data_IF_243381070296
#
_entry.id   IF_243381070296
#
_cell.length_a   1.000
_cell.length_b   1.000
_cell.length_c   1.000
_cell.angle_alpha   90.00
_cell.angle_beta   90.00
_cell.angle_gamma   90.00
#
_symmetry.space_group_name_H-M   'P 1'
#
loop_
_entity.id
_entity.type
_entity.pdbx_description
1 polymer ?
#
# COMPACT_ATOMS: atom_id res chain seq x y z
N UNK A 1 -8.36 10.28 -38.64
CA UNK A 1 -9.04 11.14 -36.90
C UNK A 1 -10.16 10.59 -36.72
N UNK A 2 -9.97 10.02 -36.07
CA UNK A 2 -11.07 9.20 -35.02
C UNK A 2 -11.40 10.45 -33.62
N UNK A 3 -12.90 10.28 -33.73
CA UNK A 3 -12.99 11.17 -32.46
C UNK A 3 -12.87 10.24 -31.39
N UNK A 4 -12.52 10.94 -30.34
CA UNK A 4 -12.36 10.71 -29.23
C UNK A 4 -13.14 10.81 -28.27
N UNK A 5 -14.16 9.90 -27.91
CA UNK A 5 -15.39 9.87 -27.25
C UNK A 5 -14.49 10.41 -25.89
N UNK A 6 -15.66 11.57 -25.29
CA UNK A 6 -15.46 12.75 -24.12
C UNK A 6 -15.18 11.32 -22.81
N UNK A 7 -14.34 11.32 -22.00
CA UNK A 7 -14.73 10.26 -21.29
C UNK A 7 -15.36 10.58 -20.30
N UNK A 8 -16.44 9.76 -19.56
CA UNK A 8 -17.31 10.21 -18.84
C UNK A 8 -16.94 11.14 -17.44
N UNK A 9 -16.96 11.80 -16.44
CA UNK A 9 -16.91 12.48 -15.68
C UNK A 9 -17.25 11.67 -13.78
N UNK A 10 -16.37 11.42 -13.37
CA UNK A 10 -16.65 10.51 -12.12
C UNK A 10 -17.77 10.88 -11.26
N UNK A 11 -18.32 12.07 -11.32
CA UNK A 11 -19.95 12.62 -10.90
C UNK A 11 -20.57 11.56 -11.70
N UNK A 12 -20.91 11.19 -12.43
CA UNK A 12 -21.34 10.64 -13.18
C UNK A 12 -21.76 9.40 -12.54
N UNK A 13 -20.53 8.39 -12.35
CA UNK A 13 -21.08 7.37 -11.49
C UNK A 13 -21.53 7.23 -10.24
N UNK A 14 -21.46 8.29 -9.20
CA UNK A 14 -22.22 8.28 -7.97
C UNK A 14 -23.32 8.40 -8.31
N UNK A 15 -24.57 9.05 -9.56
CA UNK A 15 -25.76 8.94 -9.22
C UNK A 15 -26.15 7.50 -9.70
N UNK A 16 -25.38 6.74 -10.14
CA UNK A 16 -26.09 5.39 -10.33
C UNK A 16 -26.47 4.50 -9.50
N UNK A 17 -25.47 4.70 -9.01
CA UNK A 17 -24.97 3.63 -7.49
C UNK A 17 -25.80 3.26 -6.57
N UNK A 18 -27.39 4.74 -6.69
CA UNK A 18 -28.28 5.16 -5.24
C UNK A 18 -29.85 4.26 -6.05
N UNK A 19 -29.83 3.85 -6.91
CA UNK A 19 -31.39 3.52 -8.13
C UNK A 19 -31.26 2.08 -8.17
N UNK A 20 -30.16 0.86 -7.89
CA UNK A 20 -30.64 -0.11 -8.29
C UNK A 20 -30.96 -1.15 -7.17
N UNK A 21 -32.31 -1.66 -7.05
CA UNK A 21 -32.38 -3.04 -6.41
C UNK A 21 -32.21 -4.34 -7.12
N UNK A 22 -31.43 -5.18 -6.64
CA UNK A 22 -30.76 -6.38 -7.33
C UNK A 22 -31.82 -7.72 -7.82
N UNK A 23 -32.54 -7.48 -9.06
CA UNK A 23 -33.13 -8.55 -9.51
C UNK A 23 -32.01 -9.77 -9.80
N UNK A 24 -32.05 -10.88 -8.97
CA UNK A 24 -31.34 -11.99 -8.25
C UNK A 24 -30.90 -13.01 -9.58
N UNK A 25 -31.54 -13.34 -10.44
CA UNK A 25 -31.68 -14.42 -11.27
C UNK A 25 -31.07 -13.64 -12.72
N UNK A 26 -30.44 -13.14 -12.98
CA UNK A 26 -29.58 -12.62 -14.22
C UNK A 26 -28.30 -12.22 -13.78
N UNK A 27 -27.72 -12.08 -12.63
CA UNK A 27 -25.68 -11.76 -12.38
C UNK A 27 -25.95 -13.30 -12.60
N UNK A 28 -25.67 -14.81 -11.91
CA UNK A 28 -25.39 -15.76 -12.34
C UNK A 28 -24.31 -16.46 -13.57
N UNK A 29 -25.41 -16.05 -14.70
CA UNK A 29 -25.46 -16.18 -16.20
C UNK A 29 -23.74 -15.86 -16.87
N UNK A 30 -23.94 -14.13 -16.29
CA UNK A 30 -22.86 -12.98 -16.69
C UNK A 30 -21.52 -13.40 -16.36
N UNK A 31 -21.08 -14.13 -14.91
CA UNK A 31 -19.80 -14.73 -14.49
C UNK A 31 -19.42 -15.55 -15.41
N UNK A 32 -20.45 -16.71 -15.21
CA UNK A 32 -19.90 -18.13 -16.03
C UNK A 32 -19.31 -17.05 -17.19
N UNK A 33 -19.76 -16.94 -18.51
CA UNK A 33 -18.90 -16.23 -19.56
C UNK A 33 -17.43 -15.57 -19.22
N UNK A 34 -17.07 -14.64 -18.55
CA UNK A 34 -16.02 -14.18 -17.83
C UNK A 34 -15.22 -15.13 -17.36
N UNK A 35 -15.42 -16.53 -16.61
CA UNK A 35 -14.46 -17.24 -16.34
C UNK A 35 -14.29 -18.59 -17.70
N UNK A 36 -14.98 -18.38 -18.41
CA UNK A 36 -14.91 -19.16 -19.62
C UNK A 36 -13.49 -19.22 -20.15
N UNK A 37 -12.90 -20.31 -20.33
CA UNK A 37 -10.90 -20.73 -20.69
C UNK A 37 -10.58 -19.29 -19.67
N UNK A 38 -10.50 -19.61 -18.65
CA UNK A 38 -9.46 -19.07 -17.43
C UNK A 38 -9.17 -19.68 -16.82
N UNK A 39 -7.67 -20.07 -16.05
CA UNK A 39 -7.30 -21.22 -15.58
C UNK A 39 -7.63 -20.36 -13.57
N UNK A 40 -8.20 -19.43 -14.08
CA UNK A 40 -8.86 -18.74 -12.55
C UNK A 40 -10.10 -18.53 -12.24
N UNK A 41 -10.58 -19.32 -12.88
CA UNK A 41 -11.85 -19.09 -12.89
C UNK A 41 -12.73 -19.39 -11.53
N UNK A 42 -12.53 -20.16 -10.76
CA UNK A 42 -12.80 -20.51 -9.49
C UNK A 42 -12.87 -19.30 -8.50
N UNK A 43 -11.42 -18.79 -8.82
CA UNK A 43 -10.96 -17.69 -7.80
C UNK A 43 -12.02 -16.90 -7.91
N UNK A 44 -12.25 -16.40 -9.33
CA UNK A 44 -12.84 -14.81 -9.47
C UNK A 44 -14.10 -15.05 -9.09
N UNK A 45 -15.03 -15.66 -9.42
CA UNK A 45 -16.34 -16.53 -9.18
C UNK A 45 -16.18 -16.24 -7.26
N UNK A 46 -15.38 -16.89 -6.44
CA UNK A 46 -15.66 -16.49 -5.16
C UNK A 46 -15.37 -15.03 -4.57
N UNK A 47 -14.54 -14.46 -5.85
CA UNK A 47 -14.37 -13.58 -5.35
C UNK A 47 -15.51 -11.89 -5.47
N UNK A 48 -16.37 -12.21 -6.89
CA UNK A 48 -17.48 -11.79 -7.19
C UNK A 48 -18.86 -11.86 -6.61
N UNK A 49 -19.00 -13.22 -5.65
CA UNK A 49 -20.05 -13.55 -5.10
C UNK A 49 -19.85 -12.95 -3.46
N UNK A 50 -18.65 -12.97 -3.18
CA UNK A 50 -18.20 -12.19 -1.80
C UNK A 50 -18.91 -11.08 -1.14
N UNK A 51 -19.92 -10.43 -0.69
CA UNK A 51 -20.51 -9.27 -0.10
C UNK A 51 -19.18 -8.09 0.29
N UNK A 52 -17.74 -8.66 0.96
CA UNK A 52 -16.76 -8.06 0.71
C UNK A 52 -15.97 -7.98 -0.39
N UNK A 53 -15.49 -8.72 -1.44
CA UNK A 53 -15.32 -8.61 -2.21
C UNK A 53 -15.66 -7.51 -3.22
N UNK A 54 -15.80 -7.72 -4.68
CA UNK A 54 -15.63 -6.75 -5.60
C UNK A 54 -16.52 -5.41 -5.55
N UNK A 55 -16.07 -4.23 -5.36
CA UNK A 55 -16.42 -3.03 -5.21
C UNK A 55 -17.76 -3.09 -6.14
N UNK A 56 -19.07 -2.47 -6.06
CA UNK A 56 -20.28 -1.93 -6.80
C UNK A 56 -19.34 -1.43 -8.06
N UNK A 57 -18.77 -0.50 -8.09
CA UNK A 57 -18.35 0.11 -9.04
C UNK A 57 -17.46 -1.10 -9.95
N UNK A 58 -16.85 -2.00 -9.94
CA UNK A 58 -16.01 -2.32 -10.80
C UNK A 58 -17.07 -3.70 -11.15
N UNK A 59 -18.27 -4.22 -10.59
CA UNK A 59 -19.14 -4.36 -11.23
C UNK A 59 -19.95 -3.77 -12.52
N UNK A 60 -20.11 -2.29 -12.19
CA UNK A 60 -20.61 -1.43 -13.42
C UNK A 60 -19.73 -1.57 -14.47
N UNK A 61 -18.17 -1.02 -14.41
CA UNK A 61 -17.34 -1.33 -15.14
C UNK A 61 -17.23 -2.56 -15.95
N UNK A 62 -17.75 -3.79 -15.37
CA UNK A 62 -17.14 -4.71 -15.87
C UNK A 62 -18.79 -5.28 -16.80
N UNK A 63 -19.86 -4.98 -16.19
CA UNK A 63 -21.38 -4.94 -16.85
C UNK A 63 -20.61 -4.12 -18.38
N UNK A 64 -20.64 -2.77 -18.13
CA UNK A 64 -20.56 -1.97 -19.74
C UNK A 64 -19.65 -2.18 -20.54
N UNK A 65 -18.14 -3.02 -19.68
CA UNK A 65 -17.46 -3.42 -21.00
C UNK A 65 -17.56 -4.55 -21.32
N UNK A 66 -18.88 -5.38 -21.16
CA UNK A 66 -19.13 -6.89 -21.88
C UNK A 66 -20.02 -6.40 -23.07
N UNK A 67 -20.57 -5.03 -22.73
CA UNK A 67 -22.48 -4.81 -23.30
C UNK A 67 -21.28 -4.03 -24.52
N UNK A 68 -20.33 -3.20 -24.27
CA UNK A 68 -19.25 -2.52 -25.35
C UNK A 68 -18.05 -2.55 -25.27
N UNK A 69 -17.66 -3.75 -26.01
CA UNK A 69 -16.65 -4.45 -25.99
C UNK A 69 -15.57 -3.30 -26.76
N UNK A 70 -14.27 -3.18 -26.33
CA UNK A 70 -13.68 -2.41 -26.86
C UNK A 70 -12.76 -3.35 -27.98
N UNK A 71 -12.67 -2.68 -29.07
CA UNK A 71 -12.18 -2.92 -30.44
C UNK A 71 -10.54 -3.39 -30.56
N UNK A 72 -10.23 -3.04 -28.94
CA UNK A 72 -8.60 -3.59 -28.68
C UNK A 72 -8.13 -4.68 -27.95
N UNK A 73 -8.68 -4.43 -26.56
CA UNK A 73 -8.95 -5.20 -25.53
C UNK A 73 -10.19 -6.82 -25.53
N UNK A 74 -10.98 -6.19 -26.17
CA UNK A 74 -12.13 -7.01 -26.06
C UNK A 74 -12.92 -6.69 -25.02
N UNK A 75 -13.34 -7.39 -23.91
CA UNK A 75 -13.99 -7.63 -22.84
C UNK A 75 -13.32 -7.57 -21.43
N UNK A 76 -11.78 -7.73 -21.74
CA UNK A 76 -11.04 -7.66 -20.23
C UNK A 76 -11.14 -6.09 -20.28
N UNK A 77 -10.99 -5.90 -18.55
CA UNK A 77 -10.81 -5.14 -18.01
C UNK A 77 -8.93 -4.48 -17.87
N UNK A 78 -8.83 -2.89 -18.51
CA UNK A 78 -7.19 -2.74 -18.37
C UNK A 78 -7.10 -2.39 -16.83
N UNK A 79 -5.53 -2.54 -16.31
CA UNK A 79 -5.76 -1.26 -15.33
C UNK A 79 -5.91 -0.03 -15.21
N UNK A 80 -5.77 0.51 -16.34
CA UNK A 80 -6.30 1.59 -16.50
C UNK A 80 -7.52 2.12 -16.27
N UNK A 81 -8.61 1.12 -16.49
CA UNK A 81 -9.97 1.10 -16.32
C UNK A 81 -10.66 0.94 -14.68
N UNK A 82 -9.80 0.55 -13.77
CA UNK A 82 -10.45 0.03 -12.69
C UNK A 82 -9.31 1.04 -11.52
N UNK A 83 -8.03 1.01 -11.94
CA UNK A 83 -6.88 2.04 -11.00
C UNK A 83 -7.59 3.38 -10.42
N UNK A 84 -8.54 4.22 -11.51
CA UNK A 84 -8.60 5.57 -11.26
C UNK A 84 -9.37 6.09 -10.03
N UNK A 85 -10.77 4.96 -9.62
CA UNK A 85 -11.23 5.15 -8.10
C UNK A 85 -10.40 4.67 -6.99
N UNK A 86 -9.11 3.48 -7.30
CA UNK A 86 -7.96 3.13 -6.43
C UNK A 86 -7.12 4.63 -5.91
N UNK A 87 -7.05 5.30 -6.84
CA UNK A 87 -5.71 6.33 -6.57
C UNK A 87 -6.69 7.56 -6.22
N UNK A 88 -8.11 7.79 -5.63
CA UNK A 88 -8.77 8.71 -4.49
C UNK A 88 -8.64 8.31 -3.41
N UNK A 89 -8.27 6.71 -3.22
CA UNK A 89 -8.36 6.30 -1.81
C UNK A 89 -6.87 5.82 -1.28
N UNK A 90 -5.69 6.31 -2.44
CA UNK A 90 -4.28 5.79 -2.00
C UNK A 90 -4.00 7.18 -1.12
N UNK A 91 -4.56 8.72 -1.68
CA UNK A 91 -4.14 9.65 -1.43
C UNK A 91 -4.19 10.18 0.04
N UNK A 92 -5.15 9.85 0.87
CA UNK A 92 -5.15 10.07 2.36
C UNK A 92 -4.46 8.89 2.58
N UNK A 93 -4.52 7.58 2.49
CA UNK A 93 -3.42 6.87 2.80
C UNK A 93 -1.93 7.16 3.11
N UNK A 94 -1.37 7.78 1.79
CA UNK A 94 -0.21 8.67 1.68
C UNK A 94 -0.38 9.68 2.77
N UNK A 95 -1.02 10.50 2.89
CA UNK A 95 -1.37 11.35 3.85
C UNK A 95 -1.14 10.94 5.37
N UNK A 96 -1.78 10.05 5.85
CA UNK A 96 -1.91 9.17 7.06
C UNK A 96 -0.45 8.62 7.44
N UNK A 97 -0.14 8.22 6.30
CA UNK A 97 1.28 7.10 6.17
C UNK A 97 2.50 8.91 6.72
N UNK A 98 2.63 9.73 6.11
CA UNK A 98 3.29 10.58 6.37
C UNK A 98 3.19 11.75 7.80
N UNK A 99 1.36 11.75 7.80
CA UNK A 99 1.40 12.43 9.25
C UNK A 99 2.18 11.48 10.00
N UNK A 100 2.16 9.96 10.33
CA UNK A 100 2.20 8.63 11.19
C UNK A 100 3.80 9.08 11.48
N UNK A 101 4.77 8.90 9.99
CA UNK A 101 6.00 9.07 10.37
C UNK A 101 6.48 10.04 10.43
N UNK A 102 5.96 11.47 10.44
CA UNK A 102 6.40 12.40 11.44
C UNK A 102 6.04 12.25 13.05
N UNK A 103 4.82 12.09 12.82
CA UNK A 103 4.34 12.27 14.48
C UNK A 103 5.15 11.16 15.27
N UNK A 104 4.93 10.08 14.69
CA UNK A 104 5.41 8.71 15.51
C UNK A 104 7.02 8.73 16.31
N UNK A 105 7.56 9.26 15.65
CA UNK A 105 9.43 9.05 16.24
C UNK A 105 9.10 10.10 17.38
N UNK A 106 8.52 11.55 16.96
CA UNK A 106 8.26 12.90 17.80
C UNK A 106 7.69 12.28 19.02
N UNK A 107 6.78 11.52 19.23
CA UNK A 107 5.95 11.13 20.17
C UNK A 107 6.55 9.86 20.83
N UNK A 108 6.91 8.73 20.26
CA UNK A 108 8.05 8.06 20.72
C UNK A 108 8.82 8.93 21.78
N UNK A 109 9.85 9.66 21.20
CA UNK A 109 11.11 10.20 21.79
C UNK A 109 10.81 11.05 22.93
N UNK A 110 9.28 11.66 23.36
CA UNK A 110 8.78 12.16 24.41
C UNK A 110 8.81 11.16 25.79
N UNK A 111 8.45 10.14 25.20
CA UNK A 111 8.28 8.72 26.30
C UNK A 111 9.42 7.82 26.36
N UNK A 112 10.78 8.16 25.43
CA UNK A 112 11.53 7.14 26.10
C UNK A 112 11.98 7.71 27.05
N UNK A 113 12.70 6.31 27.53
CA UNK A 113 13.50 6.95 28.89
C UNK A 113 14.94 6.36 28.96
N UNK A 114 15.68 6.71 29.55
CA UNK A 114 17.33 6.48 29.47
C UNK A 114 17.33 5.16 30.74
N UNK A 115 18.02 4.42 30.29
CA UNK A 115 17.85 2.71 31.74
C UNK A 115 18.94 3.51 31.81
N UNK A 116 19.41 2.66 33.32
CA UNK A 116 20.78 2.96 33.86
C UNK A 116 21.57 2.60 33.53
N UNK A 117 21.74 1.84 32.40
CA UNK A 117 23.10 1.17 31.79
C UNK A 117 22.92 2.57 30.63
N UNK A 118 22.37 3.52 30.65
CA UNK A 118 22.71 4.51 29.31
C UNK A 118 22.12 3.69 28.13
N UNK A 119 21.22 2.73 27.98
CA UNK A 119 20.43 2.50 26.82
C UNK A 119 18.90 3.21 26.93
N UNK A 120 18.17 3.58 25.70
CA UNK A 120 17.16 4.23 25.53
C UNK A 120 16.11 3.08 25.80
N UNK A 121 14.83 3.25 26.33
CA UNK A 121 14.19 1.94 26.13
C UNK A 121 12.60 3.16 26.20
N UNK A 122 11.99 2.32 25.22
CA UNK A 122 10.39 3.21 24.98
C UNK A 122 9.39 1.80 25.83
N UNK A 123 8.94 2.39 26.29
CA UNK A 123 7.28 1.75 26.61
C UNK A 123 6.65 1.12 25.46
N UNK A 124 6.35 -0.39 26.11
CA UNK A 124 5.15 -1.49 25.45
C UNK A 124 3.98 -1.03 24.74
N UNK A 125 3.33 0.32 25.39
CA UNK A 125 2.21 0.18 25.20
C UNK A 125 1.65 1.24 23.89
N UNK A 126 3.08 1.62 23.26
CA UNK A 126 2.99 2.86 22.17
C UNK A 126 2.55 1.70 20.74
N UNK A 127 2.36 0.48 21.21
CA UNK A 127 2.27 -0.51 19.91
C UNK A 127 0.48 -0.71 19.97
N UNK A 128 0.35 -0.61 21.26
CA UNK A 128 -1.31 -0.50 21.13
C UNK A 128 -2.05 0.77 20.56
N UNK A 129 -1.23 2.23 20.59
CA UNK A 129 -1.39 3.58 19.81
C UNK A 129 -1.21 3.18 17.61
N UNK A 130 -0.37 2.26 18.08
CA UNK A 130 -0.49 1.98 16.72
C UNK A 130 -1.15 1.40 16.02
N UNK A 131 -1.86 0.33 16.73
CA UNK A 131 -2.99 -0.56 16.14
C UNK A 131 -4.04 -0.28 15.52
N UNK A 132 -4.65 0.80 15.81
CA UNK A 132 -5.48 1.83 14.86
C UNK A 132 -5.35 2.55 13.51
N UNK A 133 -3.96 2.84 13.12
CA UNK A 133 -3.44 2.99 12.14
C UNK A 133 -2.99 2.04 11.17
N UNK A 134 -2.53 0.89 11.93
CA UNK A 134 -2.67 0.16 10.96
C UNK A 134 -3.67 -0.69 10.42
N UNK A 135 -4.44 -0.85 11.25
CA UNK A 135 -6.07 -1.66 11.26
C UNK A 135 -6.35 -0.24 9.85
N UNK A 136 -6.63 0.99 10.06
CA UNK A 136 -6.93 1.73 8.80
C UNK A 136 -6.49 1.63 7.54
N UNK A 137 -4.29 1.55 7.43
CA UNK A 137 -3.84 1.22 6.74
C UNK A 137 -4.65 0.18 5.55
N UNK A 138 -4.53 -1.36 7.07
CA UNK A 138 -4.85 -2.30 6.08
C UNK A 138 -6.46 -2.66 5.32
N UNK A 139 -6.88 -1.43 5.67
CA UNK A 139 -8.76 -1.26 5.49
C UNK A 139 -8.94 -0.20 4.15
N UNK A 140 -8.06 0.33 3.95
CA UNK A 140 -7.55 0.75 2.56
C UNK A 140 -7.00 0.44 1.81
N UNK A 141 -5.97 -0.41 2.06
CA UNK A 141 -5.26 -1.51 1.04
C UNK A 141 -5.84 -2.71 0.62
N UNK A 142 -7.11 -3.02 1.46
CA UNK A 142 -7.96 -3.98 1.11
C UNK A 142 -9.00 -3.26 0.28
N UNK A 143 -9.65 -1.99 0.66
CA UNK A 143 -10.24 -1.81 -0.68
C UNK A 143 -9.37 -1.54 -2.16
N UNK A 144 -8.13 -1.03 -1.66
CA UNK A 144 -6.92 -0.92 -3.00
C UNK A 144 -7.15 -1.94 -4.09
N UNK A 145 -7.00 -3.22 -3.05
CA UNK A 145 -6.50 -4.48 -3.72
C UNK A 145 -7.60 -4.76 -4.59
N UNK A 146 -8.91 -4.59 -4.05
CA UNK A 146 -10.25 -5.34 -4.57
C UNK A 146 -10.54 -4.58 -5.63
N UNK A 147 -9.88 -3.49 -6.05
CA UNK A 147 -10.06 -2.55 -7.19
C UNK A 147 -9.24 -3.18 -8.47
N UNK A 148 -7.51 -3.59 -8.12
CA UNK A 148 -7.39 -3.83 -8.83
C UNK A 148 -6.74 -5.35 -9.38
N UNK A 149 -7.41 -6.49 -8.27
CA UNK A 149 -7.23 -8.17 -7.96
C UNK A 149 -8.18 -8.33 -9.57
N UNK A 150 -9.02 -7.62 -10.12
CA UNK A 150 -9.66 -7.81 -11.18
C UNK A 150 -8.98 -8.33 -12.61
N UNK A 151 -8.68 -7.24 -12.80
CA UNK A 151 -7.97 -6.91 -14.33
C UNK A 151 -6.42 -8.04 -13.75
N UNK A 152 -5.64 -8.05 -12.69
CA UNK A 152 -4.46 -8.38 -12.05
C UNK A 152 -4.54 -9.83 -12.82
N UNK A 153 -5.87 -10.30 -12.53
CA UNK A 153 -6.40 -12.18 -12.30
C UNK A 153 -6.44 -12.11 -13.83
N UNK A 154 -6.97 -11.65 -14.71
CA UNK A 154 -7.59 -11.59 -15.78
C UNK A 154 -6.33 -11.77 -17.08
N UNK A 155 -5.23 -11.24 -16.50
CA UNK A 155 -3.84 -10.50 -17.36
C UNK A 155 -2.92 -11.74 -17.49
N UNK A 156 -2.58 -12.25 -15.92
CA UNK A 156 -1.82 -13.06 -15.39
C UNK A 156 -2.23 -14.46 -15.60
N UNK A 157 -1.52 -15.14 -16.70
CA UNK A 157 -1.57 -16.12 -16.70
C UNK A 157 -1.34 -16.84 -15.16
N UNK A 158 -2.30 -18.43 -15.07
CA UNK A 158 -1.79 -19.16 -13.68
C UNK A 158 -0.45 -19.05 -13.10
N UNK A 159 -0.26 -17.99 -12.38
CA UNK A 159 1.09 -18.38 -11.88
C UNK A 159 1.47 -19.41 -11.00
N UNK A 160 2.45 -20.51 -11.85
CA UNK A 160 3.21 -21.67 -10.66
C UNK A 160 3.88 -20.97 -9.78
N UNK A 161 3.09 -21.60 -8.29
CA UNK A 161 3.70 -21.20 -6.63
C UNK A 161 4.89 -22.52 -7.10
N UNK A 162 5.61 -22.44 -6.37
CA UNK A 162 7.33 -23.49 -5.84
C UNK A 162 6.06 -24.58 -5.31
N UNK A 163 5.02 -25.04 -4.43
CA UNK A 163 4.34 -25.75 -3.91
C UNK A 163 2.41 -25.75 -4.43
N UNK A 164 1.93 -25.29 -5.37
CA UNK A 164 1.01 -24.68 -5.46
C UNK A 164 0.36 -24.58 -7.18
N UNK A 165 0.18 -25.86 -8.06
CA UNK A 165 0.11 -25.50 -9.87
C UNK A 165 -1.36 -24.21 -9.39
N UNK A 166 -1.98 -24.34 -8.50
CA UNK A 166 -3.11 -23.15 -8.55
C UNK A 166 -3.07 -22.89 -7.12
N UNK A 167 -2.82 -21.97 -6.74
CA UNK A 167 -3.35 -21.38 -5.27
C UNK A 167 -4.29 -20.99 -4.59
N UNK A 168 -4.96 -21.64 -3.32
CA UNK A 168 -6.17 -21.40 -3.11
C UNK A 168 -6.24 -19.85 -3.03
N UNK A 169 -7.61 -18.77 -3.32
CA UNK A 169 -7.45 -17.46 -3.06
C UNK A 169 -7.05 -16.92 -1.57
N UNK A 170 -7.73 -18.06 -0.41
CA UNK A 170 -7.56 -18.00 0.73
C UNK A 170 -5.84 -17.42 1.03
N UNK A 171 -5.29 -18.34 0.33
CA UNK A 171 -3.72 -18.13 0.92
C UNK A 171 -3.14 -16.96 0.27
N UNK A 172 -3.20 -17.04 -1.24
CA UNK A 172 -2.75 -15.49 -1.81
C UNK A 172 -2.94 -14.31 -1.56
N UNK A 173 -4.42 -14.45 -0.43
CA UNK A 173 -4.79 -13.48 0.24
C UNK A 173 -4.18 -13.41 1.76
N UNK A 174 -4.10 -14.24 1.96
CA UNK A 174 -3.04 -14.08 3.90
C UNK A 174 -1.69 -13.70 3.38
N UNK A 175 -1.52 -14.56 2.62
CA UNK A 175 0.37 -14.11 1.80
C UNK A 175 -0.02 -12.38 1.90
N UNK A 176 -0.73 -11.90 0.86
CA UNK A 176 -0.83 -10.49 0.70
C UNK A 176 -0.95 -9.95 1.84
N UNK A 177 -1.87 -10.04 2.82
CA UNK A 177 -2.30 -9.14 4.04
C UNK A 177 -1.05 -9.60 4.93
N UNK A 178 -0.05 -10.30 5.19
CA UNK A 178 1.18 -10.55 5.82
C UNK A 178 2.18 -9.79 5.25
N UNK A 179 2.34 -9.47 4.21
CA UNK A 179 3.48 -9.17 3.35
C UNK A 179 2.97 -7.53 3.74
N UNK A 180 1.92 -6.90 3.62
CA UNK A 180 1.29 -5.53 3.80
C UNK A 180 1.27 -5.38 5.15
N UNK A 181 0.60 -6.22 5.90
CA UNK A 181 1.42 -5.62 7.63
C UNK A 181 2.81 -5.15 7.92
N UNK A 182 3.68 -6.90 7.32
CA UNK A 182 5.17 -6.47 7.71
C UNK A 182 5.85 -4.98 6.76
N UNK A 183 5.20 -4.59 6.38
CA UNK A 183 5.52 -3.54 5.41
C UNK A 183 4.86 -2.10 6.06
N UNK A 184 4.11 -2.51 6.67
CA UNK A 184 3.48 -0.81 7.82
C UNK A 184 4.49 -1.28 8.78
N UNK A 185 4.82 -2.60 9.57
CA UNK A 185 5.46 -2.16 10.95
C UNK A 185 6.88 -1.96 10.55
N UNK A 186 7.32 -1.79 9.15
CA UNK A 186 9.00 -1.74 8.83
C UNK A 186 8.67 -0.30 8.94
N UNK A 187 7.88 0.78 8.65
CA UNK A 187 7.60 1.83 8.76
C UNK A 187 7.75 2.45 10.57
N UNK A 188 6.60 1.91 10.59
CA UNK A 188 6.86 1.90 12.73
C UNK A 188 8.23 1.34 13.45
N UNK A 189 8.81 0.62 12.68
CA UNK A 189 9.86 0.38 13.92
C UNK A 189 11.17 1.05 13.42
N UNK A 190 11.08 1.86 12.18
CA UNK A 190 12.19 2.73 11.78
C UNK A 190 11.67 4.04 12.66
N UNK A 191 10.89 4.22 12.34
CA UNK A 191 10.46 5.66 13.42
C UNK A 191 10.44 5.49 15.14
N UNK A 192 10.41 3.88 15.54
CA UNK A 192 10.73 3.64 17.07
C UNK A 192 12.45 3.88 17.14
N UNK A 193 13.14 3.23 16.18
CA UNK A 193 14.46 3.31 16.38
C UNK A 193 15.03 4.93 16.00
N UNK A 194 14.20 5.81 15.02
CA UNK A 194 14.79 7.17 15.31
C UNK A 194 14.67 7.51 16.67
N UNK A 195 13.47 7.25 17.03
CA UNK A 195 13.18 7.69 18.28
C UNK A 195 14.38 7.44 19.35
N UNK A 196 14.53 6.46 19.37
CA UNK A 196 15.68 6.01 20.35
C UNK A 196 16.96 6.39 20.10
N UNK A 197 17.27 6.46 18.72
CA UNK A 197 18.72 6.88 18.19
C UNK A 197 18.52 8.12 18.65
N UNK A 198 17.77 9.19 18.51
CA UNK A 198 17.73 10.55 19.03
C UNK A 198 17.80 10.56 20.39
N UNK A 199 17.25 10.03 21.20
CA UNK A 199 17.00 9.94 22.68
C UNK A 199 18.61 9.36 23.27
N UNK A 200 18.92 8.68 22.40
CA UNK A 200 20.33 8.08 22.91
C UNK A 200 21.28 9.23 23.40
N UNK A 201 21.36 10.18 22.03
CA UNK A 201 22.14 11.49 22.13
C UNK A 201 21.83 12.63 23.79
N UNK A 202 21.13 12.22 24.43
CA UNK A 202 20.74 12.77 25.48
C UNK A 202 21.18 11.13 26.73
N UNK A 203 21.15 10.75 26.78
CA UNK A 203 21.40 9.66 27.51
C UNK A 203 23.01 9.39 28.60
N UNK A 204 23.04 9.12 29.49
CA UNK A 204 24.24 8.97 30.05
C UNK A 204 25.07 7.76 29.66
N UNK A 205 26.23 8.32 28.47
CA UNK A 205 26.63 6.66 27.85
C UNK A 205 26.85 7.20 26.13
N UNK A 206 26.19 7.96 26.09
CA UNK A 206 26.10 8.77 24.29
C UNK A 206 27.67 8.71 23.81
N UNK A 207 28.63 9.04 24.47
CA UNK A 207 30.17 8.87 24.48
C UNK A 207 30.73 7.48 24.01
N UNK A 208 30.14 6.45 24.36
CA UNK A 208 30.84 5.43 23.88
C UNK A 208 30.10 5.11 22.90
N UNK A 209 28.47 5.14 22.54
CA UNK A 209 27.83 4.69 21.62
C UNK A 209 28.53 5.58 20.43
N UNK A 210 28.67 6.99 20.53
CA UNK A 210 29.70 7.80 19.21
C UNK A 210 31.16 7.45 19.02
N UNK A 211 31.99 7.28 20.33
CA UNK A 211 33.32 6.52 19.91
C UNK A 211 33.28 4.74 18.88
N UNK A 212 32.52 4.32 19.22
CA UNK A 212 32.25 2.89 18.29
C UNK A 212 31.45 3.06 17.40
N UNK A 213 30.90 4.15 17.42
CA UNK A 213 30.19 4.30 15.61
C UNK A 213 31.42 5.17 14.67
N UNK A 214 32.43 5.86 15.64
CA UNK A 214 33.38 6.75 14.81
C UNK A 214 34.69 5.53 14.24
N UNK A 215 34.79 4.40 15.60
CA UNK A 215 35.46 3.37 14.41
C UNK A 215 35.01 2.90 14.07
N UNK A 216 33.35 2.13 13.65
CA UNK A 216 32.87 1.22 12.41
C UNK A 216 32.87 1.98 11.45
N UNK A 217 32.90 3.12 11.24
CA UNK A 217 32.83 4.49 10.14
C UNK A 217 33.90 4.65 9.34
N UNK A 218 35.01 4.31 10.01
CA UNK A 218 36.26 4.34 9.58
C UNK A 218 36.78 3.19 9.32
N UNK A 219 36.26 2.14 9.26
CA UNK A 219 36.80 0.98 9.05
C UNK A 219 35.70 0.65 7.79
N UNK A 220 34.73 1.52 7.57
CA UNK A 220 33.37 1.02 6.03
C UNK A 220 34.19 1.10 5.13
N UNK A 221 33.42 0.84 4.03
CA UNK A 221 34.21 1.43 3.09
C UNK A 221 33.81 2.80 2.56
N UNK A 222 32.60 3.20 3.17
CA UNK A 222 32.07 4.48 3.02
C UNK A 222 33.07 5.75 4.03
N UNK A 223 34.31 5.13 4.38
CA UNK A 223 35.00 6.39 5.52
C UNK A 223 35.48 7.23 4.60
N UNK A 224 35.09 7.60 3.17
CA UNK A 224 35.51 8.87 2.36
C UNK A 224 34.77 9.59 3.05
N UNK A 225 33.52 9.75 3.49
CA UNK A 225 32.65 10.13 3.24
C UNK A 225 32.30 10.78 4.25
N UNK A 226 32.99 11.75 5.01
CA UNK A 226 33.26 12.91 6.28
C UNK A 226 31.84 13.21 6.95
N UNK A 227 30.71 13.33 6.65
CA UNK A 227 29.06 13.19 6.81
C UNK A 227 28.53 12.39 7.85
N UNK A 228 28.99 10.98 7.38
CA UNK A 228 28.74 9.59 7.85
C UNK A 228 29.44 9.17 9.35
N UNK A 229 30.62 10.40 9.79
CA UNK A 229 31.09 9.97 11.58
C UNK A 229 30.32 10.37 11.99
N UNK A 230 29.04 11.42 11.96
CA UNK A 230 28.19 11.96 12.99
C UNK A 230 27.07 10.43 13.06
N UNK A 231 26.67 10.08 13.82
CA UNK A 231 25.61 9.36 14.06
C UNK A 231 24.67 9.38 13.67
N UNK A 232 24.33 10.79 14.54
CA UNK A 232 22.98 11.87 14.41
C UNK A 232 23.02 12.30 13.16
N UNK A 233 23.30 13.13 12.31
CA UNK A 233 23.69 13.37 10.37
C UNK A 233 23.22 12.05 9.47
N UNK A 234 23.81 11.12 10.08
CA UNK A 234 23.62 9.78 9.43
C UNK A 234 22.08 9.35 9.48
N UNK A 235 21.13 9.19 10.36
CA UNK A 235 20.37 9.05 11.21
C UNK A 235 18.88 10.06 10.56
N UNK A 236 19.34 11.26 10.51
CA UNK A 236 18.51 12.48 10.39
C UNK A 236 18.55 12.19 8.71
N UNK A 237 19.67 12.52 8.28
CA UNK A 237 19.70 11.88 6.46
C UNK A 237 18.79 10.55 6.41
N UNK A 238 19.08 9.57 6.68
CA UNK A 238 18.25 8.43 6.45
C UNK A 238 17.21 8.36 6.26
N UNK A 239 16.14 9.23 7.14
CA UNK A 239 14.89 9.97 7.51
C UNK A 239 14.26 10.71 7.00
N UNK A 240 15.17 11.55 6.37
CA UNK A 240 14.95 12.58 5.75
C UNK A 240 14.31 11.82 3.92
N UNK A 241 15.51 11.09 3.60
CA UNK A 241 15.45 9.99 2.50
C UNK A 241 13.90 9.32 2.31
N UNK A 242 13.72 8.45 3.89
CA UNK A 242 12.52 7.91 3.79
C UNK A 242 11.17 8.82 3.15
N UNK A 243 11.14 10.45 3.89
CA UNK A 243 10.21 10.90 3.65
C UNK A 243 10.50 11.39 2.22
N UNK A 244 11.74 11.52 1.79
CA UNK A 244 11.58 12.12 0.26
C UNK A 244 11.14 11.37 -0.66
N UNK A 245 10.85 10.04 -0.15
CA UNK A 245 11.11 8.51 -1.00
C UNK A 245 9.04 8.61 -0.84
N UNK A 246 8.23 8.92 0.30
CA UNK A 246 6.79 8.51 0.26
C UNK A 246 6.19 10.19 -0.60
N UNK A 247 7.34 11.32 -0.55
CA UNK A 247 6.83 12.64 -1.32
C UNK A 247 6.91 12.43 -3.24
N UNK A 248 7.81 11.23 -3.57
CA UNK A 248 8.33 11.13 -4.47
C UNK A 248 7.17 10.17 -5.58
N UNK A 249 6.95 9.24 -4.67
CA UNK A 249 5.77 8.41 -5.23
C UNK A 249 4.30 9.13 -4.60
N UNK A 250 4.37 9.97 -4.02
CA UNK A 250 2.91 10.86 -4.16
C UNK A 250 2.81 11.75 -5.25
N UNK A 251 4.44 12.23 -6.06
CA UNK A 251 4.04 13.33 -7.32
C UNK A 251 3.99 12.59 -8.08
N UNK A 252 4.40 11.11 -8.24
CA UNK A 252 4.58 10.11 -9.22
C UNK A 252 3.44 9.26 -9.67
N UNK A 253 2.31 9.10 -8.56
CA UNK A 253 0.79 8.51 -8.35
C UNK A 253 -0.07 9.76 -9.27
N UNK A 254 0.56 11.27 -8.89
CA UNK A 254 -0.71 12.32 -9.59
C UNK A 254 -0.54 11.60 -11.15
N UNK A 255 -1.45 11.54 -11.79
CA UNK A 255 -2.14 11.53 -13.42
C UNK A 255 -1.26 13.03 -13.83
N UNK A 256 -0.68 12.82 -14.87
CA UNK A 256 -0.16 14.25 -15.65
C UNK A 256 -1.66 14.30 -16.35
N UNK A 257 -2.07 15.72 -15.69
CA UNK A 257 -3.34 15.71 -16.79
C UNK A 257 -2.48 16.79 -18.05
N UNK A 258 -2.41 15.53 -19.52
CA UNK A 258 -2.06 16.19 -20.70
C UNK A 258 -3.30 16.77 -21.25
N UNK A 259 -3.26 18.00 -21.03
CA UNK A 259 -4.23 18.76 -22.11
C UNK A 259 -4.14 17.87 -23.73
N UNK A 260 -4.72 17.30 -23.54
CA UNK A 260 -5.08 17.10 -24.87
C UNK A 260 -6.05 17.64 -25.19
#
# INVERSE_FOLDING_TARGET
>A
MGALTSRPKASDYKKVAEDETPQSGAEDSIFDDLCEGQANSLVLKNLLTCPLGVPAEVRTILKDKREHPDARVGSKLTMFDSCGPAVFLLWPATIMNLCFAIFLPWFANMHTECSDFGTPSYPGWLWVIFAPFLAAMLAIEWRCLTYIVVPFLQWLPAMPMPFFKEPPFLLWLSYSSAVSVISHMDVMTQGLFLATTLHTFECPGYQHVNDAWEEVWSTSIFSWATWGSSLETLVIISWAVLILQIMLFAFFALPAQGKE
#
